data_IF_464569095142
#
_entry.id   IF_464569095142
#
_cell.length_a   1.000
_cell.length_b   1.000
_cell.length_c   1.000
_cell.angle_alpha   90.00
_cell.angle_beta   90.00
_cell.angle_gamma   90.00
#
_symmetry.space_group_name_H-M   'P 1'
#
loop_
_entity.id
_entity.type
_entity.pdbx_description
1 polymer ?
#
# COMPACT_ATOMS: atom_id res chain seq x y z
N UNK A 1 6.49 3.18 -33.27
CA UNK A 1 5.19 3.79 -32.06
C UNK A 1 5.88 3.07 -30.71
N UNK A 2 6.59 3.52 -29.48
CA UNK A 2 7.15 3.22 -28.40
C UNK A 2 6.37 2.62 -27.64
N UNK A 3 6.90 1.82 -27.16
CA UNK A 3 6.29 0.95 -25.49
C UNK A 3 6.93 1.54 -24.45
N UNK A 4 6.35 2.81 -24.49
CA UNK A 4 6.54 3.43 -22.85
C UNK A 4 5.54 3.24 -22.35
N UNK A 5 6.14 3.28 -21.27
CA UNK A 5 5.77 2.47 -19.67
C UNK A 5 5.06 3.91 -18.95
N UNK A 6 3.30 4.12 -19.26
CA UNK A 6 2.99 5.01 -18.61
C UNK A 6 2.55 4.81 -17.46
N UNK A 7 3.42 5.95 -16.13
CA UNK A 7 3.30 5.43 -15.19
C UNK A 7 2.27 6.74 -14.16
N UNK A 8 1.77 7.33 -14.92
CA UNK A 8 1.09 7.96 -13.97
C UNK A 8 -0.59 7.84 -14.75
N UNK A 9 -1.34 7.35 -13.30
CA UNK A 9 -2.62 7.46 -13.55
C UNK A 9 -3.47 8.65 -13.69
N UNK A 10 -4.31 8.62 -14.36
CA UNK A 10 -4.78 9.64 -14.81
C UNK A 10 -6.98 9.22 -14.69
N UNK A 11 -7.13 10.59 -13.82
CA UNK A 11 -8.78 10.10 -13.27
C UNK A 11 -9.94 9.83 -14.25
N UNK A 12 -9.24 9.30 -15.48
CA UNK A 12 -10.13 8.74 -16.72
C UNK A 12 -9.78 7.27 -16.92
N UNK A 13 -9.05 6.83 -16.00
CA UNK A 13 -7.62 5.62 -15.85
C UNK A 13 -6.93 4.60 -17.88
N UNK A 14 -7.52 6.01 -18.27
CA UNK A 14 -6.33 6.07 -19.30
C UNK A 14 -5.26 7.43 -19.68
N UNK A 15 -4.12 6.72 -19.99
CA UNK A 15 -3.30 7.35 -20.34
C UNK A 15 -2.88 8.79 -21.51
N UNK A 16 -3.18 9.83 -20.89
CA UNK A 16 -3.07 11.06 -22.02
C UNK A 16 -2.36 11.32 -23.22
N UNK A 17 -1.05 10.60 -23.08
CA UNK A 17 -0.37 10.53 -23.85
C UNK A 17 -0.64 9.25 -25.38
N UNK A 18 -0.47 7.78 -24.88
CA UNK A 18 -0.66 6.67 -25.85
C UNK A 18 -2.50 6.41 -25.93
N UNK A 19 -3.17 6.70 -25.06
CA UNK A 19 -4.41 6.06 -24.98
C UNK A 19 -4.75 4.79 -24.16
N UNK A 20 -3.64 4.05 -23.83
CA UNK A 20 -3.54 3.11 -23.30
C UNK A 20 -4.04 2.22 -21.87
N UNK A 21 -4.05 1.52 -21.59
CA UNK A 21 -4.60 1.20 -20.18
C UNK A 21 -3.27 1.11 -19.13
N UNK A 22 -3.72 1.76 -18.03
CA UNK A 22 -2.51 2.20 -16.97
C UNK A 22 -2.69 0.99 -16.30
N UNK A 23 -1.84 0.08 -16.38
CA UNK A 23 -1.18 -1.46 -15.25
C UNK A 23 -0.38 -0.90 -13.94
N UNK A 24 -1.19 -1.14 -12.89
CA UNK A 24 0.33 -1.34 -11.94
C UNK A 24 1.37 -2.48 -11.75
N UNK A 25 2.13 -1.16 -11.50
CA UNK A 25 3.93 -1.78 -12.39
C UNK A 25 3.93 -2.99 -11.06
N UNK A 26 3.72 -3.04 -10.05
CA UNK A 26 4.00 -3.61 -8.77
C UNK A 26 2.77 -4.24 -8.11
N UNK A 27 2.48 -5.19 -7.91
CA UNK A 27 1.43 -6.12 -7.22
C UNK A 27 1.85 -5.87 -5.91
N UNK A 28 0.82 -5.99 -4.90
CA UNK A 28 0.92 -6.56 -3.25
C UNK A 28 1.60 -7.77 -3.07
N UNK A 29 1.37 -8.65 -3.41
CA UNK A 29 1.63 -9.75 -3.70
C UNK A 29 2.80 -9.80 -3.70
N UNK A 30 3.71 -9.51 -4.60
CA UNK A 30 5.25 -9.26 -4.96
C UNK A 30 5.94 -8.59 -3.43
N UNK A 31 5.23 -7.36 -3.21
CA UNK A 31 5.52 -6.95 -2.17
C UNK A 31 5.52 -7.72 -0.57
N UNK A 32 4.59 -8.10 -0.25
CA UNK A 32 4.48 -8.93 0.89
C UNK A 32 5.06 -10.24 0.88
N UNK A 33 5.26 -10.57 -0.14
CA UNK A 33 6.46 -12.38 -0.01
C UNK A 33 7.71 -12.10 0.65
N UNK A 34 8.50 -11.31 0.19
CA UNK A 34 9.94 -10.45 0.43
C UNK A 34 9.72 -9.99 1.81
N UNK A 35 8.63 -9.02 1.80
CA UNK A 35 8.80 -9.00 3.64
C UNK A 35 8.31 -9.55 4.65
N UNK A 36 7.98 -11.16 4.30
CA UNK A 36 7.69 -12.26 5.03
C UNK A 36 9.10 -13.07 5.44
N UNK A 37 9.26 -13.23 4.32
CA UNK A 37 10.96 -13.58 4.10
C UNK A 37 12.12 -12.68 4.69
N UNK A 38 12.21 -11.40 4.75
CA UNK A 38 13.01 -10.26 5.26
C UNK A 38 12.74 -10.52 6.75
N UNK A 39 11.40 -10.77 7.47
CA UNK A 39 11.23 -11.10 9.09
C UNK A 39 11.81 -11.88 8.99
N UNK A 40 11.41 -13.49 8.81
CA UNK A 40 12.11 -14.87 8.74
C UNK A 40 13.39 -14.90 9.15
N UNK A 41 14.52 -14.20 8.19
CA UNK A 41 16.05 -13.87 7.69
C UNK A 41 15.92 -13.01 9.35
N UNK A 42 15.41 -12.35 9.85
CA UNK A 42 15.48 -11.47 11.01
C UNK A 42 15.73 -12.32 12.19
N UNK A 43 14.42 -13.12 12.11
CA UNK A 43 14.78 -13.93 13.32
C UNK A 43 15.69 -14.84 13.46
N UNK A 44 16.01 -15.66 12.72
CA UNK A 44 16.69 -16.98 12.23
C UNK A 44 18.47 -16.23 12.61
N UNK A 45 18.80 -14.82 12.15
CA UNK A 45 20.23 -14.76 11.82
C UNK A 45 20.67 -13.61 13.16
N UNK A 46 19.50 -13.25 13.96
CA UNK A 46 20.15 -12.42 15.11
C UNK A 46 19.83 -10.86 14.43
N UNK A 47 19.54 -10.28 13.53
CA UNK A 47 20.34 -9.16 12.96
C UNK A 47 19.65 -7.59 14.20
N UNK A 48 19.84 -6.87 14.19
CA UNK A 48 20.48 -6.05 15.14
C UNK A 48 18.59 -5.21 15.42
N UNK A 49 18.46 -5.01 16.75
CA UNK A 49 17.32 -4.71 17.20
C UNK A 49 16.77 -3.71 16.62
N UNK A 50 17.61 -2.55 16.17
CA UNK A 50 16.43 -1.56 15.30
C UNK A 50 16.45 -2.16 14.02
N UNK A 51 16.96 -3.00 13.38
CA UNK A 51 16.56 -3.56 11.78
C UNK A 51 15.11 -4.23 12.06
N UNK A 52 15.53 -5.04 13.18
CA UNK A 52 14.30 -5.77 13.74
C UNK A 52 13.23 -4.77 13.64
N UNK A 53 12.82 -4.10 14.93
CA UNK A 53 11.55 -2.76 14.35
C UNK A 53 11.55 -2.17 13.14
N UNK A 54 12.28 -1.77 12.08
CA UNK A 54 12.16 -1.22 11.43
C UNK A 54 11.48 -2.30 10.54
N UNK A 55 11.81 -3.77 9.86
CA UNK A 55 11.31 -4.91 9.22
C UNK A 55 9.31 -4.76 9.82
N UNK A 56 9.02 -4.84 11.14
CA UNK A 56 8.18 -4.61 11.77
C UNK A 56 7.08 -3.19 11.41
N UNK A 57 7.68 -2.16 11.44
CA UNK A 57 7.20 -0.99 11.22
C UNK A 57 6.77 -1.03 9.73
N UNK A 58 7.55 -1.06 8.40
CA UNK A 58 7.23 -1.83 7.44
C UNK A 58 6.26 -2.24 7.16
N UNK A 59 6.02 -3.79 7.56
CA UNK A 59 5.23 -4.51 8.18
C UNK A 59 3.52 -3.46 8.36
N UNK A 60 3.75 -3.00 9.50
CA UNK A 60 2.56 -2.38 9.56
C UNK A 60 2.21 -1.03 8.30
N UNK A 61 3.05 -0.49 7.93
CA UNK A 61 3.14 0.84 6.71
C UNK A 61 2.15 -0.22 5.56
N UNK A 62 3.11 -1.07 5.36
CA UNK A 62 2.41 -1.89 3.95
C UNK A 62 1.03 -2.51 4.08
N UNK A 63 0.64 -3.10 5.61
CA UNK A 63 -0.73 -3.68 5.69
C UNK A 63 -1.52 -2.53 5.65
N UNK A 64 -1.67 -1.22 6.18
CA UNK A 64 -2.12 0.36 6.23
C UNK A 64 -1.89 0.57 5.05
N UNK A 65 -1.55 0.62 4.13
CA UNK A 65 -1.29 1.07 2.58
C UNK A 65 -2.13 0.03 1.59
N UNK A 66 -2.38 -1.11 2.20
CA UNK A 66 -3.12 -2.40 1.20
C UNK A 66 -4.57 -2.35 1.98
N UNK A 67 -4.93 -1.69 3.00
CA UNK A 67 -6.24 -1.98 3.72
C UNK A 67 -6.80 -1.37 3.22
N UNK A 68 -8.01 -1.71 2.82
CA UNK A 68 -9.21 -1.14 1.80
C UNK A 68 -9.90 -0.20 2.51
N UNK A 69 -9.43 1.19 2.18
CA UNK A 69 -10.24 2.03 2.56
C UNK A 69 -11.34 2.31 1.95
N UNK A 70 -12.38 1.27 1.58
CA UNK A 70 -13.95 1.50 1.19
C UNK A 70 -14.23 2.43 2.73
N UNK A 71 -13.96 3.58 3.08
CA UNK A 71 -14.72 4.23 4.45
C UNK A 71 -16.25 4.87 4.06
N UNK A 72 -16.84 4.07 4.28
CA UNK A 72 -18.45 4.06 4.05
C UNK A 72 -18.48 5.66 4.45
N UNK A 73 -19.22 6.44 3.89
CA UNK A 73 -18.73 7.62 4.11
C UNK A 73 -20.02 7.75 5.41
N UNK A 74 -19.62 8.09 6.21
CA UNK A 74 -20.50 8.24 7.34
C UNK A 74 -21.09 9.96 7.36
N UNK A 75 -21.89 9.93 7.83
CA UNK A 75 -23.35 11.05 7.81
C UNK A 75 -22.31 12.06 8.69
N UNK A 76 -22.74 12.87 8.50
CA UNK A 76 -22.81 14.42 9.30
C UNK A 76 -22.97 14.23 10.71
N UNK A 77 -24.27 13.53 10.66
CA UNK A 77 -24.86 12.91 11.93
C UNK A 77 -24.16 12.08 13.24
N UNK A 78 -23.55 11.31 11.95
CA UNK A 78 -22.77 10.52 13.25
C UNK A 78 -21.31 10.91 13.57
N UNK A 79 -21.03 12.32 13.40
CA UNK A 79 -20.09 12.74 13.44
C UNK A 79 -20.13 14.37 14.58
N UNK A 80 -21.57 14.67 14.52
CA UNK A 80 -22.32 15.43 15.74
C UNK A 80 -22.83 14.86 17.01
N UNK A 81 -22.99 13.58 17.18
CA UNK A 81 -23.71 12.71 18.20
C UNK A 81 -22.70 12.16 19.01
N UNK A 82 -21.34 12.44 18.83
CA UNK A 82 -20.36 11.45 19.63
C UNK A 82 -19.50 12.29 20.08
N UNK A 83 -20.39 13.07 21.23
CA UNK A 83 -19.25 13.85 22.33
C UNK A 83 -20.60 13.11 23.78
N UNK A 84 -20.22 12.29 24.43
CA UNK A 84 -20.77 11.91 25.54
C UNK A 84 -20.24 10.42 26.25
N UNK A 85 -19.31 10.47 26.29
CA UNK A 85 -18.71 10.11 27.70
C UNK A 85 -16.82 9.87 27.25
#
# INVERSE_FOLDING_TARGET
MGSEMCIRDSLTGACPKCGGNVVLTVHEGAVRKYLEISKEIGERYGVSSYTRQRIELLDYDICSLFENHKVKQLGLSDFMSGSAR
#
